data_IF_338495920533
#
_entry.id   IF_338495920533
#
_cell.length_a   1.000
_cell.length_b   1.000
_cell.length_c   1.000
_cell.angle_alpha   90.00
_cell.angle_beta   90.00
_cell.angle_gamma   90.00
#
_symmetry.space_group_name_H-M   'P 1'
#
loop_
_entity.id
_entity.type
_entity.pdbx_description
1 polymer ?
#
# COMPACT_ATOMS: atom_id res chain seq x y z
N UNK A 1 29.68 -24.20 -30.78
CA UNK A 1 31.09 -24.76 -29.76
C UNK A 1 30.74 -25.93 -29.12
N UNK A 2 31.65 -26.50 -28.61
CA UNK A 2 31.64 -28.03 -27.86
C UNK A 2 32.51 -27.60 -26.31
N UNK A 3 31.43 -27.88 -24.98
CA UNK A 3 32.45 -27.71 -24.25
C UNK A 3 32.56 -29.53 -23.14
N UNK A 4 33.89 -29.90 -22.98
CA UNK A 4 34.39 -31.48 -23.09
C UNK A 4 34.26 -31.26 -21.25
N UNK A 5 33.23 -32.15 -20.49
CA UNK A 5 33.75 -32.40 -18.96
C UNK A 5 33.70 -34.18 -19.05
N UNK A 6 34.57 -34.26 -17.53
CA UNK A 6 34.53 -35.97 -17.37
C UNK A 6 33.52 -36.30 -16.74
N UNK A 7 32.59 -35.60 -16.15
CA UNK A 7 31.31 -35.66 -15.34
C UNK A 7 30.82 -34.55 -14.77
N UNK A 8 29.51 -34.99 -14.70
CA UNK A 8 28.84 -33.98 -14.20
C UNK A 8 28.82 -33.22 -13.00
N UNK A 9 29.81 -33.74 -12.03
CA UNK A 9 29.93 -33.57 -10.33
C UNK A 9 31.34 -32.65 -10.70
N UNK A 10 32.18 -32.82 -12.35
CA UNK A 10 33.21 -31.83 -11.73
C UNK A 10 33.21 -30.68 -12.43
N UNK A 11 32.16 -30.47 -13.73
CA UNK A 11 31.13 -29.26 -14.26
C UNK A 11 30.84 -28.33 -13.68
N UNK A 12 29.71 -28.79 -12.08
CA UNK A 12 28.96 -28.26 -11.46
C UNK A 12 29.05 -28.80 -10.04
N UNK A 13 28.70 -28.08 -8.57
CA UNK A 13 28.62 -28.50 -7.25
C UNK A 13 27.21 -28.71 -7.24
N UNK A 14 26.60 -27.85 -7.73
CA UNK A 14 25.20 -27.94 -7.57
C UNK A 14 23.86 -27.85 -8.55
N UNK A 15 23.28 -28.70 -8.13
CA UNK A 15 22.17 -29.13 -9.32
C UNK A 15 21.37 -28.13 -10.31
N UNK A 16 21.21 -26.82 -9.30
CA UNK A 16 20.60 -25.85 -9.92
C UNK A 16 21.20 -25.00 -10.77
N UNK A 17 22.58 -24.77 -10.47
CA UNK A 17 23.69 -24.01 -11.23
C UNK A 17 24.16 -24.63 -12.67
N UNK A 18 24.06 -26.32 -12.64
CA UNK A 18 24.34 -27.25 -13.77
C UNK A 18 23.33 -26.77 -14.31
N UNK A 19 21.78 -26.30 -14.36
CA UNK A 19 21.03 -26.93 -14.93
C UNK A 19 20.75 -25.31 -15.79
N UNK A 20 21.22 -23.90 -15.05
CA UNK A 20 21.19 -22.96 -15.38
C UNK A 20 22.41 -22.75 -16.28
N UNK A 21 23.55 -23.43 -16.16
CA UNK A 21 24.98 -23.19 -17.01
C UNK A 21 24.62 -24.13 -18.23
N UNK A 22 24.08 -24.87 -18.23
CA UNK A 22 24.06 -25.61 -19.62
C UNK A 22 22.83 -25.13 -20.02
N UNK A 23 21.17 -24.54 -19.58
CA UNK A 23 20.62 -24.11 -20.38
C UNK A 23 21.34 -22.62 -21.45
N UNK A 24 22.02 -22.12 -20.40
CA UNK A 24 22.52 -20.54 -20.99
C UNK A 24 23.00 -21.02 -21.78
N UNK A 25 24.22 -21.97 -21.77
CA UNK A 25 25.20 -22.38 -23.11
C UNK A 25 24.55 -23.16 -24.21
N UNK A 26 23.27 -23.76 -23.63
CA UNK A 26 21.89 -24.79 -25.04
C UNK A 26 21.52 -23.04 -25.49
N UNK A 27 21.16 -22.10 -25.12
CA UNK A 27 20.77 -20.73 -25.69
C UNK A 27 21.79 -20.23 -26.40
N UNK A 28 22.87 -20.31 -26.52
CA UNK A 28 23.87 -19.93 -27.24
C UNK A 28 24.15 -20.84 -28.17
N UNK A 29 23.96 -21.97 -28.52
CA UNK A 29 23.90 -23.18 -29.21
C UNK A 29 25.72 -24.06 -28.73
N UNK A 30 25.97 -23.93 -27.87
CA UNK A 30 26.74 -24.73 -27.15
C UNK A 30 26.43 -25.85 -26.57
N UNK A 31 27.10 -26.81 -26.86
CA UNK A 31 26.66 -28.20 -26.60
C UNK A 31 27.59 -28.90 -25.01
N UNK A 32 27.54 -29.51 -24.04
CA UNK A 32 28.00 -29.52 -23.32
C UNK A 32 28.09 -31.20 -23.08
N UNK A 33 29.56 -32.00 -23.19
CA UNK A 33 29.52 -33.25 -23.22
C UNK A 33 30.09 -34.11 -21.98
N UNK A 34 29.40 -34.84 -21.43
CA UNK A 34 29.37 -35.36 -19.81
C UNK A 34 30.53 -36.81 -20.39
N UNK A 35 31.59 -37.00 -20.28
CA UNK A 35 32.56 -38.12 -20.57
C UNK A 35 32.41 -39.81 -20.29
N UNK A 36 31.86 -39.45 -18.99
CA UNK A 36 31.91 -40.48 -17.71
C UNK A 36 29.82 -40.96 -18.26
N UNK A 37 29.06 -39.98 -18.39
CA UNK A 37 27.26 -40.56 -17.99
C UNK A 37 27.25 -40.54 -19.62
N UNK A 38 28.29 -40.09 -20.46
CA UNK A 38 28.18 -40.45 -22.31
C UNK A 38 26.88 -39.57 -22.65
N UNK A 39 26.40 -38.08 -21.77
CA UNK A 39 25.19 -37.52 -22.05
C UNK A 39 25.96 -36.50 -23.04
N UNK A 40 24.87 -36.10 -24.22
CA UNK A 40 25.22 -34.85 -24.52
C UNK A 40 23.82 -34.08 -24.60
N UNK A 41 24.04 -32.61 -23.91
CA UNK A 41 23.27 -31.46 -23.59
C UNK A 41 22.26 -31.29 -24.64
N UNK A 42 22.78 -31.60 -26.16
CA UNK A 42 21.50 -31.27 -26.79
C UNK A 42 21.08 -32.46 -27.26
N UNK A 43 21.27 -33.62 -26.91
CA UNK A 43 20.20 -34.57 -27.34
C UNK A 43 19.27 -35.10 -26.32
N UNK A 44 17.66 -35.97 -26.96
CA UNK A 44 17.11 -36.68 -26.06
C UNK A 44 17.18 -36.64 -25.07
N UNK A 45 18.33 -37.59 -24.79
CA UNK A 45 18.36 -38.55 -23.23
C UNK A 45 19.50 -37.47 -22.41
N UNK A 46 19.91 -36.40 -22.97
CA UNK A 46 20.22 -35.17 -21.93
C UNK A 46 19.04 -34.73 -21.76
N UNK A 47 18.52 -34.11 -22.68
CA UNK A 47 17.03 -33.38 -21.95
C UNK A 47 16.43 -33.66 -21.05
N UNK A 48 16.32 -35.27 -21.15
CA UNK A 48 15.35 -36.19 -19.96
C UNK A 48 15.96 -36.32 -18.55
N UNK A 49 17.28 -36.12 -19.12
CA UNK A 49 18.24 -36.01 -17.64
C UNK A 49 18.26 -34.64 -16.60
N UNK A 50 18.11 -33.63 -17.55
CA UNK A 50 18.42 -32.43 -17.22
C UNK A 50 17.13 -32.26 -16.50
N UNK A 51 15.94 -32.62 -17.08
CA UNK A 51 13.87 -32.42 -16.63
C UNK A 51 14.28 -33.10 -15.32
N UNK A 52 14.83 -34.55 -14.54
CA UNK A 52 15.16 -35.54 -14.25
C UNK A 52 15.77 -34.18 -12.76
N UNK A 53 16.85 -33.89 -12.84
CA UNK A 53 17.45 -33.16 -12.05
C UNK A 53 16.82 -31.82 -12.20
N UNK A 54 16.16 -30.86 -12.79
CA UNK A 54 15.25 -30.20 -12.38
C UNK A 54 14.34 -30.52 -11.36
N UNK A 55 13.58 -31.80 -11.72
CA UNK A 55 12.65 -31.80 -10.40
C UNK A 55 13.51 -32.75 -9.43
N UNK A 56 14.41 -32.98 -9.06
CA UNK A 56 15.06 -33.15 -7.69
C UNK A 56 15.52 -31.81 -7.03
N UNK A 57 16.00 -30.77 -8.13
CA UNK A 57 16.58 -29.65 -7.27
C UNK A 57 15.13 -28.81 -7.04
N UNK A 58 14.15 -29.09 -7.90
CA UNK A 58 12.79 -28.42 -7.22
C UNK A 58 12.14 -28.83 -6.16
N UNK A 59 12.09 -30.21 -5.54
CA UNK A 59 12.11 -30.86 -4.45
C UNK A 59 12.62 -30.89 -3.54
N UNK A 60 13.92 -30.25 -3.63
CA UNK A 60 14.40 -30.00 -2.87
C UNK A 60 14.57 -28.14 -2.42
N UNK A 61 14.24 -27.40 -3.07
CA UNK A 61 13.81 -26.09 -3.32
C UNK A 61 12.34 -26.19 -2.13
N UNK A 62 11.52 -26.86 -2.51
CA UNK A 62 10.20 -27.28 -1.71
C UNK A 62 10.61 -27.73 -0.16
N UNK A 63 11.55 -28.84 0.02
CA UNK A 63 11.68 -29.01 1.39
C UNK A 63 12.48 -28.20 2.20
N UNK A 64 13.42 -28.16 1.50
CA UNK A 64 13.89 -26.90 2.44
C UNK A 64 13.14 -25.56 3.00
N UNK A 65 11.96 -25.15 2.04
CA UNK A 65 11.40 -24.11 2.27
C UNK A 65 10.28 -24.68 3.40
N UNK A 66 9.92 -25.77 3.69
CA UNK A 66 9.26 -27.18 4.33
C UNK A 66 9.75 -26.78 5.66
N UNK A 67 11.43 -27.22 5.68
CA UNK A 67 12.25 -26.99 7.04
C UNK A 67 12.18 -25.77 7.75
N UNK A 68 12.19 -24.97 6.85
CA UNK A 68 12.61 -23.33 7.21
C UNK A 68 10.96 -22.67 7.84
N UNK A 69 10.05 -23.01 7.24
CA UNK A 69 8.75 -22.80 7.54
C UNK A 69 8.07 -23.67 8.88
N UNK A 70 9.03 -24.77 8.97
CA UNK A 70 8.34 -25.61 10.31
C UNK A 70 9.37 -25.49 11.09
N UNK A 71 10.50 -25.11 11.47
CA UNK A 71 11.22 -24.48 12.16
C UNK A 71 10.87 -23.54 12.91
N UNK A 72 10.36 -22.11 12.11
CA UNK A 72 9.81 -20.72 12.24
C UNK A 72 8.62 -21.18 13.02
N UNK A 73 7.71 -22.12 13.15
CA UNK A 73 6.47 -22.21 13.75
C UNK A 73 6.82 -22.84 14.78
N UNK A 74 7.86 -24.24 15.29
CA UNK A 74 8.06 -24.47 16.47
C UNK A 74 9.03 -23.73 17.12
N UNK A 75 9.35 -22.16 16.35
CA UNK A 75 10.18 -20.93 17.42
C UNK A 75 8.66 -20.26 17.99
N UNK A 76 7.73 -20.31 16.96
CA UNK A 76 6.77 -19.68 17.90
C UNK A 76 5.83 -21.08 18.39
N UNK A 77 5.52 -21.91 18.55
CA UNK A 77 5.04 -22.62 19.57
C UNK A 77 5.95 -22.90 20.94
N UNK A 78 7.63 -22.77 21.00
CA UNK A 78 8.27 -22.30 22.27
C UNK A 78 7.84 -20.97 22.39
N UNK A 79 7.49 -20.06 21.95
CA UNK A 79 7.54 -18.49 22.25
C UNK A 79 9.03 -18.03 22.19
N UNK A 80 9.63 -18.03 21.29
CA UNK A 80 10.54 -17.48 20.72
C UNK A 80 10.63 -16.04 20.35
N UNK A 81 11.19 -15.43 20.76
CA UNK A 81 11.13 -13.46 20.06
C UNK A 81 11.83 -13.41 19.36
N UNK A 82 11.22 -13.32 17.83
CA UNK A 82 11.75 -12.78 16.83
C UNK A 82 12.02 -11.40 16.10
N UNK A 83 12.75 -10.90 15.59
CA UNK A 83 12.69 -9.33 15.18
C UNK A 83 12.35 -8.64 15.85
N UNK A 84 12.64 -8.53 17.23
CA UNK A 84 11.78 -7.37 17.70
C UNK A 84 12.89 -6.05 18.38
N UNK A 85 14.28 -6.36 17.17
CA UNK A 85 15.67 -5.64 17.84
C UNK A 85 14.96 -3.77 17.78
N UNK A 86 13.93 -3.30 17.23
CA UNK A 86 13.11 -1.64 17.28
C UNK A 86 11.66 -1.04 17.65
N UNK A 87 11.92 -2.84 19.20
CA UNK A 87 10.63 -2.26 19.69
C UNK A 87 11.05 -1.01 20.62
N UNK A 88 10.34 0.09 20.89
CA UNK A 88 10.26 1.39 21.44
C UNK A 88 10.08 1.19 22.55
N UNK A 89 11.01 1.53 23.96
CA UNK A 89 11.39 1.10 25.32
C UNK A 89 12.27 0.09 25.41
N UNK A 90 12.78 -0.47 24.49
CA UNK A 90 13.49 -1.81 25.10
C UNK A 90 14.81 -0.82 24.14
N UNK A 91 15.86 -2.21 24.66
CA UNK A 91 17.17 -2.36 23.73
C UNK A 91 17.61 -4.19 23.61
N UNK A 92 17.62 -4.12 22.30
CA UNK A 92 18.24 -5.71 22.18
C UNK A 92 20.16 -6.29 22.46
N UNK A 93 19.63 -6.59 23.83
CA UNK A 93 21.07 -6.72 23.97
C UNK A 93 21.50 -8.59 24.25
N UNK A 94 21.89 -9.26 23.37
CA UNK A 94 22.49 -10.76 23.57
C UNK A 94 21.36 -11.26 23.38
N UNK A 95 20.44 -11.51 22.29
CA UNK A 95 19.29 -11.77 21.87
C UNK A 95 17.82 -11.31 23.02
N UNK A 96 17.79 -10.78 23.74
CA UNK A 96 17.21 -10.43 24.86
C UNK A 96 16.64 -8.99 24.56
N UNK A 97 15.27 -8.56 24.85
CA UNK A 97 14.44 -7.21 24.98
C UNK A 97 15.02 -7.01 27.18
N UNK A 98 15.73 -6.02 26.69
CA UNK A 98 16.05 -5.36 27.81
C UNK A 98 15.54 -4.30 27.93
N UNK A 99 14.59 -3.82 29.22
CA UNK A 99 13.79 -2.26 29.45
C UNK A 99 14.89 -1.15 29.55
N UNK A 100 14.83 0.25 28.29
CA UNK A 100 15.61 0.93 28.33
C UNK A 100 14.53 2.18 29.42
N UNK A 101 15.21 2.43 30.32
CA UNK A 101 14.56 3.75 31.38
C UNK A 101 13.78 4.43 30.77
N UNK A 102 14.94 5.18 29.75
CA UNK A 102 14.30 6.68 29.33
C UNK A 102 13.74 6.61 28.51
N UNK A 103 12.99 5.66 27.17
CA UNK A 103 12.78 5.15 26.07
C UNK A 103 11.19 4.34 26.94
N UNK A 104 11.42 4.00 28.24
CA UNK A 104 10.41 3.26 28.83
C UNK A 104 9.55 4.73 29.42
N UNK A 105 10.25 5.18 30.11
CA UNK A 105 9.39 6.64 30.54
C UNK A 105 8.54 7.33 29.36
N UNK A 106 9.20 7.31 27.97
CA UNK A 106 8.57 8.13 27.32
C UNK A 106 6.98 6.63 26.48
N UNK A 107 7.11 5.47 26.65
CA UNK A 107 6.36 4.77 26.56
C UNK A 107 4.86 4.97 27.52
N UNK A 108 5.14 4.81 28.83
CA UNK A 108 4.14 5.37 30.05
C UNK A 108 3.97 6.36 29.88
N UNK A 109 4.45 7.55 29.52
CA UNK A 109 3.84 8.77 28.99
C UNK A 109 2.67 8.64 27.83
N UNK A 110 3.09 7.74 26.74
CA UNK A 110 2.30 8.29 25.82
C UNK A 110 0.66 7.34 26.07
N UNK A 111 1.18 5.78 26.72
CA UNK A 111 -0.46 5.22 27.10
C UNK A 111 -0.82 5.95 27.78
N UNK A 112 -0.48 7.00 29.26
CA UNK A 112 -1.47 7.89 30.12
C UNK A 112 -1.75 9.01 29.19
N UNK A 113 -0.66 9.62 28.31
CA UNK A 113 -1.93 10.71 27.36
C UNK A 113 -3.08 10.37 26.57
N UNK A 114 -2.75 9.07 26.15
CA UNK A 114 -3.75 8.59 25.26
C UNK A 114 -5.26 8.24 26.28
N UNK A 115 -5.02 7.71 27.38
CA UNK A 115 -6.42 7.23 28.08
C UNK A 115 -6.17 8.63 28.94
N UNK A 116 -5.87 9.56 29.23
CA UNK A 116 -6.43 10.85 29.98
C UNK A 116 -6.84 11.33 28.59
N UNK A 117 -7.25 10.89 27.08
CA UNK A 117 -8.47 11.58 26.26
C UNK A 117 -7.82 12.68 25.04
N UNK A 118 -6.49 12.34 25.98
CA UNK A 118 -5.24 13.44 23.99
C UNK A 118 -5.63 12.71 23.17
N UNK A 119 -5.66 13.22 22.03
CA UNK A 119 -5.91 13.03 20.74
C UNK A 119 -4.21 11.88 19.85
N UNK A 120 -4.39 11.30 19.23
CA UNK A 120 -3.34 10.92 18.50
C UNK A 120 -2.10 11.78 17.64
N UNK A 121 -2.89 13.16 16.96
CA UNK A 121 -2.27 14.67 16.80
C UNK A 121 -1.82 14.96 17.73
N UNK A 122 -2.36 15.32 18.91
CA UNK A 122 -1.55 16.44 20.00
C UNK A 122 -0.52 15.41 21.03
N UNK A 123 -0.54 14.13 21.11
CA UNK A 123 0.71 13.31 21.53
C UNK A 123 1.56 13.62 20.47
N UNK A 124 1.55 13.91 19.06
CA UNK A 124 2.62 13.87 18.16
C UNK A 124 3.25 14.89 18.06
N UNK A 125 2.58 16.43 18.55
CA UNK A 125 2.72 17.24 18.39
C UNK A 125 3.74 17.66 19.85
N UNK A 126 3.38 16.89 20.96
CA UNK A 126 3.57 17.02 22.17
C UNK A 126 5.58 16.32 21.74
N UNK A 127 5.15 15.11 21.60
CA UNK A 127 7.22 14.34 21.34
C UNK A 127 7.80 15.08 20.70
N UNK A 128 6.99 15.76 19.18
CA UNK A 128 8.09 16.37 18.43
C UNK A 128 8.26 18.15 18.81
N UNK A 129 7.50 18.77 19.66
CA UNK A 129 7.72 19.64 20.45
C UNK A 129 8.91 19.60 21.70
N UNK A 130 8.89 18.20 22.46
CA UNK A 130 9.90 18.28 23.35
C UNK A 130 11.23 16.93 22.80
N UNK A 131 11.19 17.19 21.14
CA UNK A 131 12.51 16.80 20.62
C UNK A 131 12.81 14.83 20.52
N UNK A 132 11.64 13.93 20.77
CA UNK A 132 11.31 12.94 21.46
C UNK A 132 11.36 12.23 19.69
N UNK A 133 12.24 11.67 19.45
CA UNK A 133 12.59 10.78 17.59
C UNK A 133 11.90 9.39 17.96
N UNK A 134 11.68 8.43 17.35
CA UNK A 134 11.68 7.15 16.97
C UNK A 134 12.67 6.77 17.26
N UNK A 135 12.76 5.41 17.44
CA UNK A 135 13.95 4.36 17.70
C UNK A 135 14.72 4.27 16.36
N UNK A 136 14.33 4.01 15.44
CA UNK A 136 14.93 4.35 13.88
C UNK A 136 15.44 5.60 13.80
N UNK A 137 15.21 6.44 14.34
CA UNK A 137 15.38 8.10 13.82
C UNK A 137 13.92 8.45 13.41
N UNK A 138 13.83 9.69 13.25
CA UNK A 138 12.99 10.91 12.65
C UNK A 138 11.62 11.13 13.23
N UNK A 139 10.93 12.18 12.77
CA UNK A 139 10.06 12.52 13.40
C UNK A 139 8.79 11.61 13.39
N UNK A 140 8.10 11.38 14.61
CA UNK A 140 6.54 10.89 14.89
C UNK A 140 5.54 11.67 13.97
N UNK A 141 4.66 10.85 13.13
CA UNK A 141 4.15 11.67 12.20
C UNK A 141 2.68 10.66 12.04
N UNK A 142 1.58 11.32 11.37
CA UNK A 142 -0.05 10.41 12.00
C UNK A 142 0.20 9.08 11.48
N UNK A 143 -0.88 8.92 12.65
CA UNK A 143 -0.77 7.38 12.35
C UNK A 143 -0.04 6.05 13.48
N UNK A 144 1.30 6.70 13.86
CA UNK A 144 2.32 6.38 14.56
C UNK A 144 2.14 5.91 16.11
N UNK A 145 0.96 6.59 16.30
CA UNK A 145 0.50 6.60 17.64
C UNK A 145 -0.88 5.18 17.60
N UNK A 146 -1.67 4.97 16.70
CA UNK A 146 -2.04 4.11 16.87
C UNK A 146 -1.43 2.78 16.80
N UNK A 147 -0.14 2.73 15.73
CA UNK A 147 0.75 1.50 15.79
C UNK A 147 1.82 1.44 16.93
N UNK A 148 1.81 2.16 17.69
CA UNK A 148 2.57 2.56 18.44
C UNK A 148 2.06 1.27 19.95
N UNK A 149 0.76 1.22 19.78
CA UNK A 149 0.14 0.54 21.27
C UNK A 149 0.20 -0.67 20.71
N UNK A 150 0.75 -1.80 21.51
CA UNK A 150 0.97 -3.22 21.04
C UNK A 150 1.59 -4.09 22.16
N UNK A 151 0.94 -5.46 22.07
CA UNK A 151 0.82 -6.03 23.29
C UNK A 151 2.73 -6.03 24.08
N UNK A 152 3.85 -5.99 22.90
CA UNK A 152 5.20 -6.33 23.34
C UNK A 152 5.05 -5.73 24.66
N UNK A 153 4.62 -4.00 24.52
CA UNK A 153 5.06 -3.74 25.88
C UNK A 153 4.53 -4.64 26.99
N UNK A 154 3.85 -5.36 26.94
CA UNK A 154 3.23 -6.08 28.53
C UNK A 154 3.85 -7.21 28.90
N UNK A 155 5.58 -7.45 27.48
CA UNK A 155 5.66 -8.79 28.03
C UNK A 155 5.58 -9.78 27.41
N UNK A 156 4.47 -9.69 26.72
CA UNK A 156 3.88 -10.44 25.78
C UNK A 156 4.13 -10.74 24.35
N UNK A 157 3.97 -11.75 23.61
CA UNK A 157 4.05 -11.64 22.18
C UNK A 157 3.12 -12.42 21.23
N UNK A 158 2.39 -11.62 20.59
CA UNK A 158 1.68 -12.39 19.55
C UNK A 158 2.05 -12.77 18.32
N UNK A 159 2.19 -14.02 18.04
CA UNK A 159 3.39 -14.49 16.63
C UNK A 159 2.53 -14.86 15.48
N UNK A 160 3.56 -15.10 14.31
CA UNK A 160 2.37 -15.52 13.86
C UNK A 160 1.42 -14.38 12.66
N UNK A 161 1.75 -13.20 13.18
CA UNK A 161 0.44 -11.45 12.54
C UNK A 161 0.83 -11.96 10.95
N UNK A 162 1.73 -12.57 9.96
CA UNK A 162 1.76 -12.36 9.10
C UNK A 162 2.29 -13.60 8.66
N UNK A 163 1.89 -14.53 7.26
CA UNK A 163 2.54 -15.66 6.55
C UNK A 163 3.26 -15.52 5.34
N UNK A 164 3.76 -16.31 4.59
CA UNK A 164 3.71 -16.50 3.19
C UNK A 164 2.63 -17.58 2.34
N UNK A 165 2.56 -17.27 1.24
CA UNK A 165 1.72 -18.05 0.74
C UNK A 165 2.91 -19.19 0.03
N UNK A 166 2.06 -20.39 -0.44
CA UNK A 166 2.72 -21.55 -1.14
C UNK A 166 2.89 -21.28 -2.41
N UNK A 167 2.66 -19.98 -2.97
CA UNK A 167 2.92 -20.08 -4.41
C UNK A 167 4.62 -19.71 -4.40
N UNK A 168 4.96 -20.39 -6.00
CA UNK A 168 6.45 -20.57 -6.99
C UNK A 168 7.01 -19.16 -6.31
N UNK A 169 6.54 -17.99 -6.40
CA UNK A 169 7.23 -16.40 -5.71
C UNK A 169 5.99 -16.44 -4.88
N UNK A 170 6.82 -16.91 -3.28
CA UNK A 170 5.93 -16.66 -2.55
C UNK A 170 5.75 -15.05 -1.72
N UNK A 171 4.09 -14.51 -1.42
CA UNK A 171 3.82 -13.39 -1.12
C UNK A 171 3.81 -13.35 0.26
N UNK A 172 4.08 -12.20 1.21
CA UNK A 172 3.52 -11.79 1.92
C UNK A 172 1.98 -11.18 2.92
N UNK A 173 1.35 -11.95 3.42
CA UNK A 173 -0.14 -11.74 3.98
C UNK A 173 -0.01 -11.63 5.38
N UNK A 174 -1.04 -10.73 5.87
CA UNK A 174 -1.72 -10.48 6.90
C UNK A 174 -2.01 -11.89 7.70
N UNK A 175 -1.76 -12.02 8.57
CA UNK A 175 -3.15 -13.62 8.60
C UNK A 175 -4.18 -12.42 9.82
N UNK A 176 -4.87 -13.06 9.26
CA UNK A 176 -6.64 -12.65 9.54
C UNK A 176 -7.94 -13.96 10.16
N UNK A 177 -7.06 -14.74 10.04
CA UNK A 177 -7.04 -16.24 11.10
C UNK A 177 -6.86 -17.53 9.97
N UNK A 178 -6.54 -17.58 8.80
CA UNK A 178 -5.98 -18.09 8.30
C UNK A 178 -4.95 -19.44 8.35
N UNK A 179 -4.00 -19.14 9.65
CA UNK A 179 -3.25 -19.99 10.03
C UNK A 179 -3.36 -19.33 11.55
N UNK A 180 -3.06 -20.13 12.90
CA UNK A 180 -3.03 -19.93 13.96
C UNK A 180 -2.51 -18.79 14.66
N UNK A 181 -2.95 -18.05 15.80
CA UNK A 181 -2.10 -17.06 16.27
C UNK A 181 -1.27 -17.92 17.55
N UNK A 182 0.23 -17.28 17.87
CA UNK A 182 0.58 -18.02 19.06
C UNK A 182 0.99 -16.95 20.14
N UNK A 183 0.28 -17.14 21.21
CA UNK A 183 0.68 -16.17 22.32
C UNK A 183 1.43 -16.48 23.59
N UNK A 184 2.60 -15.72 23.30
CA UNK A 184 3.88 -16.21 23.94
C UNK A 184 3.46 -15.35 25.63
N UNK A 185 3.59 -15.73 26.22
CA UNK A 185 3.63 -14.79 27.19
C UNK A 185 4.68 -14.89 28.26
N UNK A 186 5.21 -13.96 28.97
CA UNK A 186 6.24 -13.39 30.18
C UNK A 186 7.56 -13.78 28.92
N UNK A 187 7.54 -12.93 27.76
CA UNK A 187 9.05 -13.19 27.24
C UNK A 187 9.85 -12.57 27.14
N UNK A 188 9.46 -11.57 27.85
CA UNK A 188 10.70 -9.90 28.23
C UNK A 188 9.27 -9.64 29.60
N UNK A 189 10.63 -8.43 30.22
CA UNK A 189 9.66 -7.67 31.53
C UNK A 189 8.95 -6.40 30.75
N UNK A 190 7.53 -6.32 31.34
CA UNK A 190 6.82 -5.30 30.71
C UNK A 190 6.74 -3.63 30.82
N UNK A 191 6.85 -3.04 29.88
CA UNK A 191 6.54 -1.31 30.73
C UNK A 191 5.51 -1.05 31.09
N UNK A 192 4.26 -2.12 30.51
CA UNK A 192 2.88 -1.59 30.73
C UNK A 192 2.43 -2.73 31.50
N UNK A 193 1.76 -2.95 31.89
CA UNK A 193 0.28 -3.66 32.65
C UNK A 193 -0.27 -4.29 31.64
N UNK A 194 -1.05 -5.44 32.07
CA UNK A 194 -2.11 -5.93 30.82
C UNK A 194 -3.49 -5.05 31.17
N UNK A 195 -3.89 -4.65 31.88
CA UNK A 195 -5.25 -4.23 32.09
C UNK A 195 -5.11 -2.80 31.72
N UNK A 196 -3.74 -1.73 31.60
CA UNK A 196 -3.77 -0.67 30.96
C UNK A 196 -3.49 -0.69 29.45
N UNK A 197 -2.75 -2.02 28.93
CA UNK A 197 -2.99 -2.32 27.42
C UNK A 197 -4.17 -2.62 26.93
N UNK A 198 -4.87 -3.06 27.49
CA UNK A 198 -6.47 -3.88 27.28
C UNK A 198 -7.41 -2.40 27.27
N UNK A 199 -7.71 -1.09 28.12
CA UNK A 199 -8.02 -0.05 28.04
C UNK A 199 -7.83 0.35 27.03
N UNK A 200 -6.04 0.74 26.67
CA UNK A 200 -6.08 1.69 25.48
C UNK A 200 -6.35 0.72 23.83
N UNK A 201 -6.18 -0.47 24.55
CA UNK A 201 -7.05 -0.87 22.55
C UNK A 201 -8.39 -1.16 22.52
N UNK A 202 -9.70 -0.88 23.90
CA UNK A 202 -10.84 -0.50 24.16
C UNK A 202 -10.87 1.04 23.49
N UNK A 203 -10.24 1.51 23.63
CA UNK A 203 -10.07 3.43 23.88
C UNK A 203 -9.94 3.63 22.19
N UNK A 204 -8.76 3.03 21.83
CA UNK A 204 -8.89 2.76 20.42
C UNK A 204 -9.69 2.12 19.04
N UNK A 205 -10.58 1.55 19.61
CA UNK A 205 -12.00 0.86 18.92
C UNK A 205 -12.71 1.72 18.73
N UNK A 206 -13.52 2.03 20.33
CA UNK A 206 -14.06 2.95 20.36
C UNK A 206 -14.23 4.65 19.58
N UNK A 207 -12.99 5.31 19.45
CA UNK A 207 -12.40 6.35 18.08
C UNK A 207 -12.36 6.44 17.17
N UNK A 208 -12.55 4.36 16.86
CA UNK A 208 -12.34 4.15 15.40
C UNK A 208 -13.75 3.87 15.02
N UNK A 209 -14.30 2.84 15.80
CA UNK A 209 -15.69 2.81 15.85
C UNK A 209 -16.67 4.36 15.57
N UNK A 210 -16.36 4.98 16.40
CA UNK A 210 -17.31 6.46 16.75
C UNK A 210 -16.55 7.56 15.29
N UNK A 211 -15.95 7.14 14.20
CA UNK A 211 -15.92 8.06 12.73
C UNK A 211 -16.70 8.05 12.16
N UNK A 212 -18.16 7.89 13.02
CA UNK A 212 -19.19 8.81 11.59
C UNK A 212 -18.38 10.23 12.25
N UNK A 213 -17.61 10.73 11.43
CA UNK A 213 -16.97 12.03 11.81
C UNK A 213 -18.44 12.97 11.99
N UNK A 214 -18.39 14.06 12.92
CA UNK A 214 -19.47 14.99 12.95
C UNK A 214 -19.33 15.15 11.70
N UNK A 215 -20.53 15.67 11.12
CA UNK A 215 -21.00 16.08 9.35
C UNK A 215 -20.09 17.14 9.01
N UNK A 216 -18.69 17.73 9.15
CA UNK A 216 -18.03 18.35 8.73
C UNK A 216 -18.05 18.27 7.31
N UNK A 217 -18.13 19.64 6.53
CA UNK A 217 -18.51 19.63 5.40
C UNK A 217 -17.17 18.69 4.47
N UNK A 218 -17.19 18.03 3.89
CA UNK A 218 -16.07 17.82 3.29
C UNK A 218 -15.74 18.99 2.31
N UNK A 219 -13.94 19.17 2.84
CA UNK A 219 -13.16 20.12 1.88
C UNK A 219 -13.58 20.65 0.71
N UNK A 220 -13.87 19.50 -0.01
CA UNK A 220 -14.58 19.56 -1.28
C UNK A 220 -16.09 19.14 -1.62
N UNK A 221 -16.96 19.61 -1.82
CA UNK A 221 -17.93 19.42 -1.97
C UNK A 221 -18.87 18.60 -2.72
N UNK A 222 -18.21 18.31 -3.82
CA UNK A 222 -18.50 16.90 -5.03
C UNK A 222 -17.52 15.74 -4.61
N UNK A 223 -16.85 14.98 -3.73
CA UNK A 223 -16.17 14.29 -3.15
C UNK A 223 -16.81 13.17 -2.15
N UNK A 224 -16.79 11.84 -3.47
CA UNK A 224 -17.63 10.85 -3.08
C UNK A 224 -19.44 10.94 -3.73
N UNK A 225 -19.09 11.60 -4.25
CA UNK A 225 -20.60 12.42 -5.02
C UNK A 225 -20.85 12.29 -6.24
N UNK A 226 -19.63 11.64 -7.35
CA UNK A 226 -19.70 11.86 -8.94
C UNK A 226 -19.30 10.37 -8.91
N UNK A 227 -19.96 9.62 -9.91
CA UNK A 227 -20.10 8.37 -10.26
C UNK A 227 -20.17 8.17 -11.75
N UNK A 228 -18.98 7.12 -12.50
CA UNK A 228 -19.17 6.77 -13.78
C UNK A 228 -20.17 5.87 -14.30
N UNK A 229 -20.89 6.55 -15.16
CA UNK A 229 -21.57 5.59 -15.44
C UNK A 229 -21.30 4.41 -16.48
N UNK A 230 -20.36 4.46 -17.12
CA UNK A 230 -20.03 3.17 -17.89
C UNK A 230 -19.40 2.20 -16.43
N UNK A 231 -18.55 2.50 -16.00
CA UNK A 231 -17.96 1.82 -15.13
C UNK A 231 -17.75 1.85 -13.34
N UNK A 232 -18.84 2.27 -13.10
CA UNK A 232 -18.90 2.64 -11.75
C UNK A 232 -18.03 3.08 -10.37
N UNK A 233 -16.94 3.46 -10.94
CA UNK A 233 -15.97 4.19 -10.54
C UNK A 233 -16.17 5.33 -9.88
N UNK A 234 -15.49 6.08 -8.91
CA UNK A 234 -15.79 7.36 -8.25
C UNK A 234 -14.47 8.01 -9.09
N UNK A 235 -15.14 9.43 -9.09
CA UNK A 235 -14.60 10.70 -10.03
C UNK A 235 -13.66 10.77 -8.51
N UNK A 236 -12.08 11.61 -8.74
CA UNK A 236 -11.32 12.18 -8.16
C UNK A 236 -11.01 13.44 -8.68
N UNK A 237 -10.59 14.31 -7.75
CA UNK A 237 -10.35 15.69 -8.06
C UNK A 237 -8.84 15.86 -8.20
N UNK A 238 -8.70 16.26 -9.47
CA UNK A 238 -7.00 16.80 -9.77
C UNK A 238 -7.12 18.81 -10.52
N UNK A 239 -6.13 18.93 -10.06
CA UNK A 239 -5.77 20.48 -9.97
C UNK A 239 -4.58 20.00 -11.42
N UNK A 240 -4.55 21.00 -12.63
CA UNK A 240 -3.61 21.33 -13.75
C UNK A 240 -3.80 22.64 -13.22
N UNK A 241 -2.65 22.96 -14.24
CA UNK A 241 -1.64 24.17 -13.92
C UNK A 241 -3.05 25.80 -14.14
N UNK A 242 -4.02 25.17 -15.08
CA UNK A 242 -4.65 25.96 -15.45
C UNK A 242 -6.27 26.08 -14.85
N UNK A 243 -7.05 24.79 -14.69
CA UNK A 243 -8.18 24.60 -14.01
C UNK A 243 -7.89 23.35 -12.81
N UNK A 244 -9.39 23.56 -12.41
CA UNK A 244 -9.58 21.89 -11.19
C UNK A 244 -10.92 21.12 -11.86
N UNK A 245 -10.52 19.72 -12.19
CA UNK A 245 -11.40 18.97 -13.32
C UNK A 245 -11.24 17.52 -12.28
N UNK A 246 -12.53 17.39 -12.55
CA UNK A 246 -12.55 15.56 -12.02
C UNK A 246 -13.03 14.42 -12.90
N UNK A 247 -11.47 13.44 -12.70
CA UNK A 247 -11.67 12.36 -13.56
C UNK A 247 -11.70 10.99 -12.40
N UNK A 248 -12.40 10.03 -13.55
CA UNK A 248 -13.02 8.77 -12.76
C UNK A 248 -11.16 7.70 -12.65
N UNK A 249 -11.59 7.33 -11.53
CA UNK A 249 -10.23 6.74 -10.79
C UNK A 249 -10.18 5.84 -11.45
N UNK A 250 -10.71 4.66 -12.62
CA UNK A 250 -10.33 4.03 -13.17
C UNK A 250 -9.27 4.51 -14.22
N UNK A 251 -9.42 5.76 -15.27
CA UNK A 251 -8.85 6.53 -16.18
C UNK A 251 -7.22 6.49 -14.89
N UNK A 252 -7.33 6.83 -13.76
CA UNK A 252 -6.26 6.65 -13.67
C UNK A 252 -4.64 5.63 -13.12
N UNK A 253 -5.35 4.50 -13.72
CA UNK A 253 -4.77 3.41 -13.64
C UNK A 253 -5.01 2.49 -11.86
N UNK A 254 -5.63 3.07 -11.53
CA UNK A 254 -5.99 2.76 -9.95
C UNK A 254 -7.01 1.72 -10.00
N UNK A 255 -7.49 0.65 -11.24
CA UNK A 255 -8.58 -0.10 -10.91
C UNK A 255 -7.98 -1.24 -12.33
N UNK A 256 -8.29 -2.63 -11.79
CA UNK A 256 -7.49 -3.51 -13.18
C UNK A 256 -8.27 -2.93 -14.88
N UNK A 257 -9.37 -2.53 -14.94
CA UNK A 257 -9.96 -1.65 -15.97
C UNK A 257 -9.71 -0.54 -16.58
N UNK A 258 -9.75 -0.50 -18.01
CA UNK A 258 -9.05 1.14 -18.49
C UNK A 258 -10.53 1.48 -19.23
N UNK A 259 -11.32 3.10 -18.03
CA UNK A 259 -12.10 3.84 -18.52
C UNK A 259 -12.03 4.75 -19.33
N UNK A 260 -12.70 5.38 -20.55
CA UNK A 260 -12.39 6.54 -21.26
C UNK A 260 -13.16 7.63 -20.99
N UNK A 261 -13.66 7.58 -20.03
CA UNK A 261 -14.45 8.20 -19.70
C UNK A 261 -13.68 9.73 -18.96
N UNK A 262 -14.01 10.86 -20.45
CA UNK A 262 -13.95 12.30 -20.03
C UNK A 262 -13.76 12.74 -18.65
N UNK A 263 -13.21 13.73 -18.30
CA UNK A 263 -12.89 14.10 -17.04
C UNK A 263 -13.85 16.16 -16.99
N UNK A 264 -14.21 15.94 -16.03
CA UNK A 264 -15.40 17.11 -16.32
C UNK A 264 -14.72 18.22 -15.16
N UNK A 265 -14.78 19.63 -15.56
CA UNK A 265 -14.11 20.58 -14.90
C UNK A 265 -15.24 20.80 -13.83
N UNK A 266 -14.51 21.56 -12.23
CA UNK A 266 -15.21 21.62 -11.28
C UNK A 266 -16.34 22.67 -11.71
N UNK A 267 -15.79 24.03 -12.37
CA UNK A 267 -16.84 24.69 -12.18
C UNK A 267 -17.67 24.72 -13.03
N UNK A 268 -18.06 23.42 -13.68
CA UNK A 268 -19.04 23.43 -14.54
C UNK A 268 -20.27 22.32 -13.85
N UNK A 269 -19.25 21.87 -13.07
CA UNK A 269 -19.99 20.75 -11.80
C UNK A 269 -20.66 21.71 -10.95
N UNK A 270 -20.53 22.88 -10.61
CA UNK A 270 -21.07 24.29 -9.71
C UNK A 270 -22.09 24.84 -10.07
N UNK A 271 -22.13 25.00 -11.64
CA UNK A 271 -22.61 26.27 -12.53
C UNK A 271 -23.86 25.15 -12.65
N UNK A 272 -23.81 23.57 -12.88
CA UNK A 272 -24.83 22.46 -13.01
C UNK A 272 -25.74 22.34 -11.85
N UNK A 273 -24.99 22.46 -10.46
CA UNK A 273 -25.38 21.67 -9.25
C UNK A 273 -26.42 23.20 -9.19
N UNK A 274 -25.62 24.10 -9.03
CA UNK A 274 -26.74 25.52 -8.81
C UNK A 274 -28.01 25.77 -9.49
N UNK A 275 -28.09 25.31 -11.01
CA UNK A 275 -28.87 25.48 -11.44
C UNK A 275 -29.74 24.47 -11.43
N UNK A 276 -29.56 23.24 -11.32
CA UNK A 276 -30.21 21.75 -10.57
C UNK A 276 -31.23 22.42 -9.12
N UNK A 277 -30.63 23.59 -8.31
CA UNK A 277 -31.40 23.62 -7.05
C UNK A 277 -31.57 25.12 -7.20
N UNK A 278 -31.95 25.53 -8.45
CA UNK A 278 -32.77 26.94 -8.56
C UNK A 278 -31.76 28.08 -7.89
N UNK A 279 -30.32 27.67 -7.41
CA UNK A 279 -29.54 28.95 -6.89
C UNK A 279 -28.69 29.92 -7.77
N UNK A 280 -28.24 30.85 -7.44
CA UNK A 280 -27.77 32.11 -8.43
C UNK A 280 -26.05 31.70 -8.28
N UNK A 281 -25.80 31.15 -7.14
CA UNK A 281 -24.45 30.44 -6.92
C UNK A 281 -24.37 29.66 -6.49
N UNK A 282 -23.70 28.53 -6.24
CA UNK A 282 -23.08 27.67 -5.96
C UNK A 282 -22.53 27.57 -4.59
N UNK A 283 -23.41 26.70 -3.12
CA UNK A 283 -23.30 26.87 -2.58
C UNK A 283 -23.45 25.39 -1.89
N UNK A 284 -22.33 25.01 -1.08
CA UNK A 284 -21.98 23.61 -0.83
C UNK A 284 -22.44 22.88 0.22
N UNK A 285 -23.13 23.69 1.28
CA UNK A 285 -24.17 22.91 1.97
C UNK A 285 -25.65 22.74 1.64
N UNK A 286 -26.05 23.48 1.12
CA UNK A 286 -27.53 23.28 0.32
C UNK A 286 -27.05 22.21 -0.73
N UNK A 287 -26.21 22.52 -1.45
CA UNK A 287 -25.76 21.02 -2.35
C UNK A 287 -26.31 19.23 -1.90
N UNK A 288 -25.01 19.47 -0.61
CA UNK A 288 -24.73 18.56 0.29
C UNK A 288 -26.30 17.97 0.73
N UNK A 289 -27.03 19.31 1.35
CA UNK A 289 -28.16 18.80 2.08
C UNK A 289 -29.77 17.75 0.75
N UNK A 290 -29.22 18.47 -0.31
CA UNK A 290 -30.18 18.25 -1.35
C UNK A 290 -30.13 17.46 -2.24
N UNK A 291 -28.83 16.85 -2.84
CA UNK A 291 -28.16 16.24 -3.90
C UNK A 291 -27.85 14.83 -3.52
N UNK A 292 -28.17 14.02 -3.69
CA UNK A 292 -27.69 12.44 -3.50
C UNK A 292 -26.78 11.67 -3.87
N UNK A 293 -26.47 11.94 -5.46
CA UNK A 293 -25.52 11.82 -6.42
C UNK A 293 -25.02 12.25 -7.89
N UNK A 294 -24.30 12.14 -8.16
CA UNK A 294 -24.11 12.62 -9.37
C UNK A 294 -23.50 11.31 -10.06
N UNK A 295 -24.27 10.91 -11.31
CA UNK A 295 -23.92 10.12 -12.60
C UNK A 295 -23.41 10.81 -13.59
N UNK A 296 -22.31 10.45 -14.31
CA UNK A 296 -21.98 10.79 -15.68
C UNK A 296 -22.03 9.52 -16.65
N UNK A 297 -23.29 9.55 -17.38
CA UNK A 297 -23.38 8.67 -18.03
C UNK A 297 -22.45 8.22 -19.16
N UNK A 298 -22.15 10.01 -19.80
CA UNK A 298 -21.57 9.69 -21.23
C UNK A 298 -20.67 10.62 -20.77
N UNK A 299 -19.63 10.95 -22.19
CA UNK A 299 -18.88 12.47 -22.17
C UNK A 299 -19.58 13.60 -22.23
N UNK A 300 -19.34 14.55 -21.60
CA UNK A 300 -20.27 15.61 -22.03
C UNK A 300 -21.55 15.76 -21.10
N UNK A 301 -22.08 14.85 -20.55
CA UNK A 301 -23.55 14.69 -20.14
C UNK A 301 -23.40 14.54 -18.39
N UNK A 302 -24.21 15.13 -17.80
CA UNK A 302 -24.34 14.92 -16.08
C UNK A 302 -25.66 14.44 -15.67
N UNK A 303 -25.97 13.72 -14.92
CA UNK A 303 -26.97 13.49 -14.02
C UNK A 303 -26.78 13.95 -12.88
N UNK A 304 -28.19 14.67 -11.91
CA UNK A 304 -27.52 14.85 -10.93
C UNK A 304 -29.02 14.58 -10.03
N UNK A 305 -28.99 13.39 -9.37
CA UNK A 305 -30.16 12.81 -8.36
C UNK A 305 -30.22 13.86 -6.75
N UNK A 306 -31.18 13.82 -6.95
CA UNK A 306 -31.63 14.66 -5.25
C UNK A 306 -32.15 13.97 -4.46
N UNK A 307 -32.42 14.12 -3.06
CA UNK A 307 -32.93 13.49 -2.11
C UNK A 307 -34.19 13.04 -2.51
N UNK A 308 -34.66 14.43 -2.81
CA UNK A 308 -36.49 13.99 -3.38
C UNK A 308 -36.41 12.90 -4.16
N UNK A 309 -35.70 12.31 -4.92
CA UNK A 309 -36.29 11.56 -6.21
C UNK A 309 -35.70 11.69 -7.49
N UNK A 310 -36.16 12.92 -7.33
CA UNK A 310 -35.75 13.75 -8.89
C UNK A 310 -34.93 13.81 -9.92
N UNK A 311 -34.48 13.77 -10.59
CA UNK A 311 -33.41 13.63 -11.79
C UNK A 311 -32.99 14.60 -12.46
N UNK A 312 -32.07 15.34 -12.72
CA UNK A 312 -31.85 16.54 -13.47
C UNK A 312 -30.79 16.19 -14.79
N UNK A 313 -31.19 16.17 -15.99
CA UNK A 313 -29.75 15.74 -16.92
C UNK A 313 -29.50 16.84 -17.55
N UNK A 314 -28.26 16.90 -17.72
CA UNK A 314 -27.87 18.47 -18.54
C UNK A 314 -26.31 17.66 -19.24
N UNK A 315 -26.44 18.25 -20.81
CA UNK A 315 -25.16 18.24 -21.64
C UNK A 315 -24.24 19.85 -21.32
N UNK A 316 -22.83 19.47 -21.31
CA UNK A 316 -21.87 20.92 -21.44
C UNK A 316 -21.36 20.41 -22.39
N UNK A 317 -20.83 21.66 -22.93
CA UNK A 317 -19.95 21.77 -24.07
C UNK A 317 -18.35 22.29 -24.21
N UNK A 318 -17.40 21.94 -24.04
CA UNK A 318 -16.08 22.23 -24.09
C UNK A 318 -15.84 23.59 -24.75
N UNK A 319 -15.05 24.14 -23.51
CA UNK A 319 -14.59 25.50 -24.03
C UNK A 319 -14.25 25.53 -25.63
N UNK A 320 -14.05 26.44 -26.80
CA UNK A 320 -13.49 26.32 -27.74
C UNK A 320 -11.80 26.21 -27.23
N UNK A 321 -10.94 25.51 -28.22
CA UNK A 321 -9.72 26.01 -28.00
C UNK A 321 -8.94 27.44 -28.30
N UNK A 322 -9.56 28.02 -29.24
CA UNK A 322 -9.35 29.42 -29.79
C UNK A 322 -10.45 30.69 -28.53
N UNK A 323 -10.50 30.17 -27.29
CA UNK A 323 -11.47 30.63 -26.55
C UNK A 323 -10.73 30.74 -25.27
N UNK A 324 -9.84 29.61 -25.13
CA UNK A 324 -9.27 29.85 -24.10
C UNK A 324 -7.68 30.74 -23.92
N UNK A 325 -7.57 31.13 -24.77
CA UNK A 325 -6.56 32.51 -24.99
C UNK A 325 -6.97 33.70 -24.73
N UNK A 326 -6.89 34.51 -24.14
CA UNK A 326 -6.80 35.73 -23.58
C UNK A 326 -6.36 36.00 -24.72
N UNK A 327 -6.46 37.86 -24.66
CA UNK A 327 -5.26 38.54 -25.64
C UNK A 327 -4.49 38.50 -25.15
N UNK A 328 -4.21 38.49 -23.48
CA UNK A 328 -3.04 38.78 -23.03
C UNK A 328 -2.07 37.69 -23.41
N UNK A 329 -2.62 36.52 -22.79
CA UNK A 329 -2.15 35.10 -22.81
C UNK A 329 -1.13 35.10 -24.11
N UNK A 330 -2.58 35.56 -25.38
CA UNK A 330 -1.67 35.47 -26.96
C UNK A 330 -0.79 36.92 -26.71
N UNK A 331 -0.69 37.51 -26.53
CA UNK A 331 0.71 39.05 -26.41
C UNK A 331 1.82 38.16 -25.38
N UNK A 332 1.29 37.82 -24.57
CA UNK A 332 2.57 36.96 -23.57
C UNK A 332 3.39 35.73 -24.76
N UNK A 333 2.74 34.68 -25.04
CA UNK A 333 3.32 34.07 -25.64
C UNK A 333 3.93 34.29 -27.27
N UNK A 334 3.33 35.51 -27.19
CA UNK A 334 3.84 36.31 -28.77
C UNK A 334 5.41 36.98 -28.04
N UNK A 335 5.49 37.71 -26.84
CA UNK A 335 6.20 38.41 -26.75
C UNK A 335 7.33 37.16 -26.43
N UNK A 336 7.33 36.08 -25.59
CA UNK A 336 8.49 35.21 -25.10
C UNK A 336 9.00 34.13 -26.16
N UNK A 337 7.99 34.37 -27.71
CA UNK A 337 8.74 33.70 -29.17
C UNK A 337 9.60 34.80 -29.15
N UNK A 338 9.23 35.72 -29.27
CA UNK A 338 10.11 37.18 -30.11
C UNK A 338 11.21 37.14 -29.25
N UNK A 339 11.61 36.87 -27.80
CA UNK A 339 12.93 36.87 -26.93
C UNK A 339 13.48 35.71 -27.37
N UNK A 340 12.69 34.49 -27.49
CA UNK A 340 13.41 33.03 -28.03
C UNK A 340 14.35 33.36 -29.08
N UNK A 341 13.68 34.18 -30.69
CA UNK A 341 13.97 34.24 -31.61
C UNK A 341 15.48 35.16 -31.62
N UNK A 342 15.23 36.12 -30.74
CA UNK A 342 16.27 37.11 -29.93
C UNK A 342 17.62 36.32 -29.88
N UNK A 343 17.86 35.23 -29.67
CA UNK A 343 18.97 34.55 -28.77
C UNK A 343 19.01 33.67 -29.95
#
# INVERSE_FOLDING_TARGET
DLILTKSISRFARNTLLLLETVRELKDLSIAVYFEREKINSLTADGELMLSLLASFAQEECLSARENSRWSIKKRFEKGEIVGMAHLYGYDYIDGRLVINDEEAEIVRMIYRDYLSGMQSGEIIEKLNALGIRKKLGGKWKPGDITRFFNEKHTGSALLQKTYLDDAVCPKKHINRGEKDFYLAEDTHEGIIDKETYKAVIEEVKCRTSNKNPPKTIPKYPFRGMIRCGDCGANFQRKKSKTEVFWRCAANLGQKDYKCSMKGVPERILEGLAARALHLEEFDSGIFRENVREIIIPEANKVRIILKSGKEKEYSWQDRSRSESWTAEMRAEVSRKNRERNRK
#
